data_IF_298939861979
#
_entry.id   IF_298939861979
#
_cell.length_a   1.000
_cell.length_b   1.000
_cell.length_c   1.000
_cell.angle_alpha   90.00
_cell.angle_beta   90.00
_cell.angle_gamma   90.00
#
_symmetry.space_group_name_H-M   'P 1'
#
loop_
_entity.id
_entity.type
_entity.pdbx_description
1 polymer ?
#
# COMPACT_ATOMS: atom_id res chain seq x y z
N UNK A 1 -18.51 -2.30 24.80
CA UNK A 1 -18.71 -1.03 25.14
C UNK A 1 -17.91 -0.28 25.41
N UNK A 2 -17.91 -0.55 27.31
CA UNK A 2 -17.01 0.70 28.02
C UNK A 2 -15.53 0.49 27.88
N UNK A 3 -15.02 -0.58 27.60
CA UNK A 3 -13.74 -0.85 27.39
C UNK A 3 -13.38 -0.31 25.66
N UNK A 4 -14.18 -0.60 24.81
CA UNK A 4 -13.76 -0.22 23.63
C UNK A 4 -14.17 1.30 22.96
N UNK A 5 -15.13 1.64 23.70
CA UNK A 5 -15.17 3.37 23.81
C UNK A 5 -13.43 4.28 23.74
N UNK A 6 -13.17 3.36 25.34
CA UNK A 6 -12.11 3.79 26.02
C UNK A 6 -10.86 3.95 24.58
N UNK A 7 -10.24 2.38 24.32
CA UNK A 7 -9.18 1.78 23.14
C UNK A 7 -9.24 2.89 22.41
N UNK A 8 -10.75 2.83 21.54
CA UNK A 8 -10.82 3.90 19.98
C UNK A 8 -10.79 5.48 20.83
N UNK A 9 -10.69 6.15 21.85
CA UNK A 9 -10.51 7.44 22.29
C UNK A 9 -9.06 7.51 22.55
N UNK A 10 -8.38 6.30 23.01
CA UNK A 10 -6.57 6.46 23.07
C UNK A 10 -5.99 6.06 21.90
N UNK A 11 -6.35 5.70 20.87
CA UNK A 11 -5.62 5.45 19.55
C UNK A 11 -5.92 6.63 18.68
N UNK A 12 -6.98 7.31 19.12
CA UNK A 12 -7.47 8.69 17.95
C UNK A 12 -6.10 9.53 18.59
N UNK A 13 -6.19 9.79 20.24
CA UNK A 13 -5.49 10.83 20.46
C UNK A 13 -4.00 10.04 20.61
N UNK A 14 -3.30 9.42 20.46
CA UNK A 14 -2.01 9.06 20.45
C UNK A 14 -1.74 9.46 18.44
N UNK A 15 -2.92 9.12 17.88
CA UNK A 15 -2.81 9.63 16.56
C UNK A 15 -2.89 11.42 16.21
N UNK A 16 -3.27 11.82 16.66
CA UNK A 16 -3.60 13.23 16.84
C UNK A 16 -2.36 13.91 17.54
N UNK A 17 -1.49 13.38 18.52
CA UNK A 17 -0.56 13.50 19.13
C UNK A 17 0.76 13.07 18.31
N UNK A 18 0.50 12.30 17.71
CA UNK A 18 1.99 11.62 16.37
C UNK A 18 1.40 12.89 15.26
N UNK A 19 0.38 13.23 14.85
CA UNK A 19 0.28 14.30 13.81
C UNK A 19 1.07 15.75 13.98
N UNK A 20 0.58 16.16 15.42
CA UNK A 20 1.15 17.39 15.95
C UNK A 20 2.63 17.64 16.15
N UNK A 21 3.18 16.15 16.34
CA UNK A 21 4.77 16.30 16.86
C UNK A 21 5.42 16.29 15.40
N UNK A 22 5.06 15.51 14.43
CA UNK A 22 5.46 16.19 12.86
C UNK A 22 5.59 17.10 12.26
N UNK A 23 4.02 18.20 12.70
CA UNK A 23 3.90 19.37 12.16
C UNK A 23 5.17 20.09 13.07
N UNK A 24 5.42 20.06 14.53
CA UNK A 24 6.52 20.23 14.84
C UNK A 24 7.76 20.50 14.18
N UNK A 25 8.10 19.50 14.02
CA UNK A 25 9.48 18.93 13.34
C UNK A 25 9.26 19.33 12.13
N UNK A 26 8.11 19.85 11.36
CA UNK A 26 8.26 20.21 9.95
C UNK A 26 8.14 21.81 10.21
N UNK A 27 7.94 22.85 11.24
CA UNK A 27 7.22 23.97 11.21
C UNK A 27 6.38 24.14 11.08
N UNK A 28 5.38 23.06 10.35
CA UNK A 28 4.10 23.82 9.69
C UNK A 28 2.77 23.33 10.56
N UNK A 29 1.72 23.64 10.35
CA UNK A 29 0.45 23.13 10.88
C UNK A 29 0.18 21.58 10.99
N UNK A 30 -0.78 21.35 12.22
CA UNK A 30 -1.92 20.12 12.40
C UNK A 30 -2.31 19.91 10.26
N UNK A 31 -3.02 20.74 10.30
CA UNK A 31 -4.04 20.92 9.35
C UNK A 31 -3.33 20.13 8.06
N UNK A 32 -2.47 21.12 7.57
CA UNK A 32 -1.43 20.82 6.76
C UNK A 32 -0.59 19.63 6.55
N UNK A 33 -0.05 18.95 7.81
CA UNK A 33 0.56 17.58 7.77
C UNK A 33 -1.00 16.41 7.57
N UNK A 34 -1.61 16.95 8.00
CA UNK A 34 -2.89 16.09 7.70
C UNK A 34 -3.92 16.32 6.50
N UNK A 35 -3.33 17.14 5.17
CA UNK A 35 -3.91 17.06 4.13
C UNK A 35 -2.54 16.35 3.15
N UNK A 36 -1.60 17.07 3.63
CA UNK A 36 -0.36 16.37 3.39
C UNK A 36 -0.46 14.40 3.12
N UNK A 37 -0.82 13.99 4.60
CA UNK A 37 -0.89 12.60 4.47
C UNK A 37 -2.17 11.73 3.51
N UNK A 38 -3.31 12.36 3.81
CA UNK A 38 -4.44 11.77 3.57
C UNK A 38 -4.78 12.50 2.24
N UNK A 39 -5.16 13.67 1.57
CA UNK A 39 -4.91 14.30 0.49
C UNK A 39 -3.70 13.54 -0.99
N UNK A 40 -2.61 13.88 -0.33
CA UNK A 40 -1.68 13.73 -1.39
C UNK A 40 -0.81 12.24 -1.26
N UNK A 41 -0.37 11.89 -0.05
CA UNK A 41 0.31 10.62 0.27
C UNK A 41 -0.47 9.23 -0.05
N UNK A 42 -1.33 9.21 0.86
CA UNK A 42 -2.55 8.33 0.63
C UNK A 42 -3.00 7.96 -1.36
N UNK A 43 -3.47 9.01 -2.24
CA UNK A 43 -3.49 8.69 -3.39
C UNK A 43 -2.48 8.51 -4.03
N UNK A 44 -1.55 9.32 -3.92
CA UNK A 44 -0.24 8.84 -4.49
C UNK A 44 0.25 7.14 -4.50
N UNK A 45 0.21 6.63 -3.20
CA UNK A 45 0.25 5.57 -2.60
C UNK A 45 -0.20 3.88 -3.54
N UNK A 46 -1.78 4.86 -3.07
CA UNK A 46 -2.88 3.76 -3.97
C UNK A 46 -2.72 3.82 -5.49
N UNK A 47 -2.13 4.83 -6.64
CA UNK A 47 -1.68 4.97 -7.77
C UNK A 47 -0.76 4.00 -7.85
N UNK A 48 0.58 4.06 -6.71
CA UNK A 48 1.70 3.41 -6.99
C UNK A 48 1.54 1.69 -6.71
N UNK A 49 0.33 1.19 -6.14
CA UNK A 49 0.23 0.01 -5.94
C UNK A 49 -0.44 -0.29 -6.58
N UNK A 50 -1.84 0.29 -7.63
CA UNK A 50 -2.33 -0.17 -8.53
C UNK A 50 -1.72 -0.53 -10.26
N UNK A 51 -0.55 0.78 -9.84
CA UNK A 51 0.60 0.08 -10.90
C UNK A 51 1.41 -1.13 -10.73
N UNK A 52 2.05 -1.32 -9.58
CA UNK A 52 2.74 -2.12 -9.39
C UNK A 52 1.60 -3.34 -9.07
N UNK A 53 0.34 -3.61 -8.62
CA UNK A 53 -0.65 -4.36 -9.62
C UNK A 53 -0.44 -5.00 -10.88
N UNK A 54 -0.82 -3.81 -11.51
CA UNK A 54 -0.90 -3.97 -13.24
C UNK A 54 0.77 -4.67 -13.65
N UNK A 55 1.04 -4.12 -13.08
CA UNK A 55 2.94 -4.74 -13.37
C UNK A 55 3.25 -6.18 -13.21
N UNK A 56 2.72 -6.08 -12.00
CA UNK A 56 3.35 -8.01 -11.36
C UNK A 56 1.78 -8.96 -12.39
N UNK A 57 1.04 -8.32 -12.91
CA UNK A 57 0.08 -9.65 -13.18
C UNK A 57 0.29 -9.48 -14.66
N UNK A 58 1.31 -8.66 -15.29
CA UNK A 58 1.40 -9.20 -17.04
C UNK A 58 2.92 -9.26 -16.79
N UNK A 59 3.64 -9.20 -15.66
CA UNK A 59 5.15 -10.29 -15.28
C UNK A 59 4.34 -11.83 -14.85
N UNK A 60 3.36 -11.92 -14.38
CA UNK A 60 3.07 -13.60 -13.93
C UNK A 60 2.92 -14.18 -15.24
N UNK A 61 1.79 -13.38 -16.12
CA UNK A 61 1.15 -14.17 -16.97
C UNK A 61 2.03 -14.55 -18.11
N UNK A 62 2.89 -13.63 -18.25
CA UNK A 62 4.18 -14.08 -19.27
C UNK A 62 5.05 -15.35 -18.49
N UNK A 63 5.21 -15.42 -17.29
CA UNK A 63 6.07 -16.37 -16.76
C UNK A 63 5.19 -18.09 -16.92
N UNK A 64 3.64 -17.81 -16.80
CA UNK A 64 2.85 -18.46 -16.91
C UNK A 64 3.08 -18.77 -18.47
N UNK A 65 2.89 -18.38 -18.99
CA UNK A 65 3.18 -18.82 -20.73
C UNK A 65 4.59 -19.46 -21.11
N UNK A 66 5.63 -18.85 -20.78
CA UNK A 66 7.13 -19.39 -20.73
C UNK A 66 7.26 -20.71 -20.20
N UNK A 67 6.18 -20.93 -19.03
CA UNK A 67 6.10 -22.44 -18.08
C UNK A 67 5.74 -23.68 -19.15
N UNK A 68 4.47 -22.84 -19.76
CA UNK A 68 3.59 -24.00 -20.15
C UNK A 68 4.36 -24.27 -21.95
N UNK A 69 4.97 -23.46 -22.26
CA UNK A 69 5.99 -24.05 -23.78
C UNK A 69 6.86 -24.57 -23.08
N UNK A 70 7.75 -24.25 -22.21
CA UNK A 70 8.96 -25.40 -21.93
C UNK A 70 8.09 -26.80 -21.55
N UNK A 71 7.07 -27.13 -21.08
CA UNK A 71 6.55 -28.26 -20.19
C UNK A 71 5.86 -28.74 -21.73
N UNK A 72 5.55 -27.94 -22.84
CA UNK A 72 4.86 -28.70 -23.76
C UNK A 72 6.05 -29.32 -24.55
N UNK A 73 7.23 -28.44 -24.61
CA UNK A 73 8.46 -28.48 -25.76
C UNK A 73 8.91 -30.23 -24.78
N UNK A 74 8.99 -30.17 -23.88
CA UNK A 74 9.67 -31.63 -22.68
C UNK A 74 9.12 -32.45 -23.59
N UNK A 75 7.72 -32.68 -23.61
CA UNK A 75 6.53 -33.73 -23.85
C UNK A 75 6.42 -34.28 -25.07
N UNK A 76 7.22 -33.06 -26.10
CA UNK A 76 7.18 -33.62 -27.66
C UNK A 76 8.79 -34.23 -27.96
N UNK A 77 9.73 -33.84 -26.79
CA UNK A 77 11.24 -34.50 -27.34
C UNK A 77 11.28 -35.81 -26.59
N UNK A 78 10.43 -35.98 -25.81
CA UNK A 78 10.33 -37.01 -24.85
C UNK A 78 9.56 -38.68 -25.26
N UNK A 79 8.68 -38.10 -27.13
CA UNK A 79 7.91 -38.55 -27.18
C UNK A 79 8.08 -39.38 -29.07
#
# INVERSE_FOLDING_TARGET
MLMEQNLLHRCFDLAVEGLYLLADSFGTTYEAVNIYLFVIIQPLLTILLIVGIFFFYKKNNNLQMKIKKLLSNKTNTNK
#
